data_IF_422018966720
#
_entry.id   IF_422018966720
#
_cell.length_a   1.000
_cell.length_b   1.000
_cell.length_c   1.000
_cell.angle_alpha   90.00
_cell.angle_beta   90.00
_cell.angle_gamma   90.00
#
_symmetry.space_group_name_H-M   'P 1'
#
loop_
_entity.id
_entity.type
_entity.pdbx_description
1 polymer ?
#
# COMPACT_ATOMS: atom_id res chain seq x y z
N UNK A 1 17.15 6.62 4.30
CA UNK A 1 16.75 5.08 4.64
C UNK A 1 16.66 3.94 3.01
N UNK A 2 14.95 4.69 2.73
CA UNK A 2 15.06 3.91 1.14
C UNK A 2 15.34 3.44 0.50
N UNK A 3 16.49 4.36 -0.03
CA UNK A 3 17.54 4.02 -1.21
C UNK A 3 18.37 3.04 -0.95
N UNK A 4 18.63 2.35 0.33
CA UNK A 4 19.35 1.25 0.99
C UNK A 4 18.79 -0.10 0.92
N UNK A 5 17.31 -0.49 0.37
CA UNK A 5 16.47 -0.99 0.92
C UNK A 5 16.67 -2.05 -0.40
N UNK A 6 17.12 -3.53 -0.47
CA UNK A 6 17.06 -4.42 -1.51
C UNK A 6 16.09 -4.42 -2.52
N UNK A 7 15.30 -4.44 -3.59
CA UNK A 7 14.80 -4.16 -4.69
C UNK A 7 13.40 -5.39 -4.15
N UNK A 8 13.73 -6.86 -3.88
CA UNK A 8 12.80 -7.48 -3.22
C UNK A 8 12.11 -6.74 -1.60
N UNK A 9 12.15 -6.05 -1.02
CA UNK A 9 11.63 -5.39 0.19
C UNK A 9 10.90 -3.72 -0.41
N UNK A 10 11.50 -3.46 -1.72
CA UNK A 10 11.12 -2.34 -2.24
C UNK A 10 10.09 -2.75 -2.50
N UNK A 11 9.39 -3.77 -3.52
CA UNK A 11 8.65 -4.12 -4.15
C UNK A 11 7.66 -4.46 -3.18
N UNK A 12 7.79 -5.07 -2.18
CA UNK A 12 6.96 -5.65 -1.06
C UNK A 12 6.09 -4.52 -0.65
N UNK A 13 7.21 -3.58 -0.43
CA UNK A 13 5.97 -2.13 0.66
C UNK A 13 5.56 -1.68 -0.75
N UNK A 14 5.88 -1.48 -2.19
CA UNK A 14 4.63 -1.01 -3.47
C UNK A 14 3.59 -1.60 -3.11
N UNK A 15 3.41 -3.03 -3.33
CA UNK A 15 2.11 -3.47 -3.49
C UNK A 15 1.08 -3.32 -2.09
N UNK A 16 1.81 -2.91 -0.67
CA UNK A 16 0.89 -2.63 0.12
C UNK A 16 0.41 -1.11 0.06
N UNK A 17 1.36 -0.10 -0.44
CA UNK A 17 1.24 1.00 -1.57
C UNK A 17 -0.07 0.93 -2.21
N UNK A 18 -0.12 0.11 -3.36
CA UNK A 18 -0.89 -0.21 -4.43
C UNK A 18 -2.27 -0.42 -3.42
N UNK A 19 -2.29 -1.21 -3.00
CA UNK A 19 -3.67 -1.72 -1.90
C UNK A 19 -4.23 -0.78 -0.99
N UNK A 20 -3.89 0.36 -0.84
CA UNK A 20 -4.19 1.60 -0.58
C UNK A 20 -4.89 2.32 -1.32
N UNK A 21 -4.13 2.48 -2.13
CA UNK A 21 -4.89 3.76 -3.66
C UNK A 21 -5.97 2.40 -4.13
N UNK A 22 -6.13 1.19 -4.43
CA UNK A 22 -7.29 0.48 -4.64
C UNK A 22 -8.51 0.01 -4.33
N UNK A 23 -7.97 0.45 -2.66
CA UNK A 23 -9.36 0.95 -1.75
C UNK A 23 -9.90 2.18 -1.62
N UNK A 24 -9.31 2.94 -1.58
CA UNK A 24 -9.26 4.36 -1.43
C UNK A 24 -10.31 4.68 -2.77
N UNK A 25 -9.92 4.93 -3.89
CA UNK A 25 -10.82 5.12 -5.11
C UNK A 25 -10.37 4.87 -6.26
N UNK A 26 -11.03 4.85 -7.26
CA UNK A 26 -10.63 4.90 -8.85
C UNK A 26 -9.68 5.96 -8.96
N UNK A 27 -9.95 7.23 -8.78
CA UNK A 27 -9.01 8.49 -9.12
C UNK A 27 -7.59 8.10 -7.96
N UNK A 28 -7.73 7.61 -6.24
CA UNK A 28 -6.39 7.39 -6.02
C UNK A 28 -5.50 6.29 -7.04
N UNK A 29 -6.03 4.87 -7.87
CA UNK A 29 -5.68 4.29 -8.34
C UNK A 29 -4.95 5.08 -9.08
N UNK A 30 -5.94 5.61 -10.28
CA UNK A 30 -5.29 6.58 -11.48
C UNK A 30 -3.78 7.45 -11.13
N UNK A 31 -4.13 7.80 -10.02
CA UNK A 31 -3.17 8.88 -9.42
C UNK A 31 -1.50 7.75 -9.06
N UNK A 32 -1.77 7.07 -8.66
CA UNK A 32 -1.15 6.03 -8.33
C UNK A 32 -0.05 5.77 -9.16
N UNK A 33 -0.67 4.72 -10.78
CA UNK A 33 -0.16 4.59 -11.74
C UNK A 33 0.09 5.61 -12.61
N UNK A 34 -0.15 6.59 -12.32
CA UNK A 34 0.95 8.01 -13.15
C UNK A 34 2.52 7.80 -12.50
N UNK A 35 2.70 8.06 -11.12
CA UNK A 35 3.65 7.87 -10.31
C UNK A 35 4.66 6.48 -10.42
N UNK A 36 4.43 5.60 -11.20
CA UNK A 36 4.94 4.14 -11.67
C UNK A 36 6.29 4.69 -11.77
N UNK A 37 6.51 5.43 -12.67
CA UNK A 37 7.93 5.55 -13.15
C UNK A 37 9.09 6.09 -12.09
N UNK A 38 8.37 7.04 -11.44
CA UNK A 38 9.07 7.76 -9.89
C UNK A 38 9.41 6.34 -8.79
N UNK A 39 8.24 5.64 -8.99
CA UNK A 39 8.64 4.18 -7.66
C UNK A 39 9.46 3.23 -7.94
N UNK A 40 10.01 3.24 -9.53
CA UNK A 40 10.97 2.70 -10.05
C UNK A 40 12.82 3.18 -10.43
N UNK A 41 12.16 4.70 -10.20
CA UNK A 41 13.59 5.17 -9.98
C UNK A 41 13.45 5.67 -8.60
N UNK A 42 12.72 5.32 -7.37
CA UNK A 42 12.90 5.89 -6.77
C UNK A 42 12.71 7.06 -5.84
N UNK A 43 12.23 8.19 -6.86
CA UNK A 43 12.09 9.07 -6.54
C UNK A 43 11.61 9.82 -5.22
N UNK A 44 12.38 10.96 -4.81
CA UNK A 44 11.61 11.17 -3.54
C UNK A 44 10.48 11.62 -2.94
N UNK A 45 9.94 12.10 -3.76
CA UNK A 45 8.41 13.27 -3.94
C UNK A 45 7.59 12.77 -4.32
N UNK A 46 8.07 11.25 -4.86
CA UNK A 46 6.64 10.44 -5.95
C UNK A 46 6.52 9.64 -4.17
N UNK A 47 7.60 8.61 -3.83
CA UNK A 47 7.52 8.14 -2.41
C UNK A 47 7.22 8.70 -1.59
N UNK A 48 7.59 9.83 -1.36
CA UNK A 48 6.93 10.48 -0.25
C UNK A 48 5.51 10.65 -0.36
N UNK A 49 4.97 10.95 -1.02
CA UNK A 49 3.57 11.12 -1.84
C UNK A 49 2.88 10.10 -1.53
N UNK A 50 3.00 8.92 -2.24
CA UNK A 50 2.56 7.65 -2.23
C UNK A 50 2.46 6.70 -0.32
N UNK A 51 3.75 7.43 0.25
CA UNK A 51 3.83 7.04 1.83
C UNK A 51 2.86 7.78 2.49
N UNK A 52 2.73 8.95 2.79
CA UNK A 52 1.51 9.77 2.54
C UNK A 52 0.48 9.61 2.70
N UNK A 53 -0.01 9.02 1.31
CA UNK A 53 -1.46 8.57 0.95
C UNK A 53 -2.00 7.70 1.82
N UNK A 54 -0.78 6.69 1.12
CA UNK A 54 -1.33 5.23 2.14
C UNK A 54 -1.92 5.10 3.81
N UNK A 55 -0.67 6.19 4.71
CA UNK A 55 -0.48 6.65 6.13
C UNK A 55 -2.25 7.24 6.05
N UNK A 56 -2.46 8.26 5.76
CA UNK A 56 -3.59 8.76 5.49
C UNK A 56 -5.08 7.83 5.41
N UNK A 57 -5.20 7.23 4.43
CA UNK A 57 -6.25 6.22 3.91
C UNK A 57 -6.27 4.77 5.39
N UNK A 58 -5.00 4.96 5.91
CA UNK A 58 -4.91 3.66 6.53
C UNK A 58 -5.37 4.00 7.95
N UNK A 59 -4.72 5.50 8.42
CA UNK A 59 -5.32 6.35 9.53
C UNK A 59 -6.91 6.61 9.47
N UNK A 60 -7.54 6.91 8.22
CA UNK A 60 -8.90 7.17 8.05
C UNK A 60 -9.42 5.29 8.34
N UNK A 61 -9.45 4.97 8.15
CA UNK A 61 -10.35 3.66 7.97
C UNK A 61 -10.08 2.87 9.96
N UNK A 62 -8.56 2.87 10.19
CA UNK A 62 -8.41 2.54 11.81
C UNK A 62 -9.07 3.18 12.75
N UNK A 63 -9.16 4.78 12.42
CA UNK A 63 -9.63 5.22 13.24
C UNK A 63 -11.34 5.61 13.09
N UNK A 64 -11.88 5.34 11.99
CA UNK A 64 -12.95 4.36 12.22
C UNK A 64 -13.50 3.36 12.72
N UNK A 65 -12.98 2.36 12.37
CA UNK A 65 -12.77 1.28 13.15
C UNK A 65 -11.78 0.74 13.85
N UNK A 66 -11.30 0.84 15.18
CA UNK A 66 -10.01 0.82 15.85
C UNK A 66 -10.29 -1.04 16.35
N UNK A 67 -11.68 -1.86 16.11
CA UNK A 67 -11.18 -3.50 16.65
C UNK A 67 -11.65 -4.16 15.34
N UNK A 68 -11.34 -3.79 14.46
CA UNK A 68 -11.77 -4.21 13.78
C UNK A 68 -13.15 -5.01 13.35
N UNK A 69 -14.11 -4.53 13.49
CA UNK A 69 -15.65 -5.23 13.34
C UNK A 69 -16.16 -5.19 12.42
N UNK A 70 -15.67 -3.99 11.33
CA UNK A 70 -16.20 -4.05 9.91
C UNK A 70 -15.36 -2.75 9.33
N UNK A 71 -15.14 -1.74 9.11
CA UNK A 71 -14.45 -1.13 7.81
C UNK A 71 -13.40 -1.72 7.75
N UNK A 72 -12.46 -1.79 8.60
CA UNK A 72 -11.02 -2.16 8.70
C UNK A 72 -10.73 -3.80 8.19
N UNK A 73 -11.35 -4.88 7.82
CA UNK A 73 -11.20 -5.96 7.31
C UNK A 73 -10.83 -5.50 5.92
N UNK A 74 -11.07 -4.70 4.92
CA UNK A 74 -11.21 -3.92 3.46
C UNK A 74 -9.35 -4.20 3.21
N UNK A 75 -8.62 -3.75 4.87
CA UNK A 75 -6.98 -3.91 4.31
C UNK A 75 -6.62 -5.27 4.49
N UNK A 76 -7.46 -6.22 4.45
CA UNK A 76 -7.02 -7.38 4.67
C UNK A 76 -7.38 -8.07 3.11
N UNK A 77 -7.29 -7.25 1.99
CA UNK A 77 -7.44 -7.48 0.82
C UNK A 77 -6.02 -8.01 0.24
N UNK A 78 -6.02 -9.15 -0.14
CA UNK A 78 -5.27 -10.28 -0.86
C UNK A 78 -4.44 -11.22 0.39
N UNK A 79 -4.69 -10.69 1.86
CA UNK A 79 -3.91 -11.58 2.35
C UNK A 79 -4.42 -12.93 3.15
N UNK A 80 -5.56 -13.43 3.13
CA UNK A 80 -6.03 -14.48 2.62
C UNK A 80 -5.17 -15.38 1.80
N UNK A 81 -5.15 -14.91 0.78
CA UNK A 81 -4.23 -15.39 -0.72
C UNK A 81 -2.95 -15.55 -0.01
N UNK A 82 -2.50 -14.29 0.25
CA UNK A 82 -0.91 -14.14 0.16
C UNK A 82 -0.82 -15.50 1.57
N UNK A 83 -1.43 -14.97 2.99
CA UNK A 83 -0.90 -16.03 4.21
C UNK A 83 -1.09 -17.65 3.41
N UNK A 84 -2.15 -17.92 2.77
CA UNK A 84 -2.21 -19.45 2.08
C UNK A 84 -0.97 -19.72 1.31
N UNK A 85 -0.37 -18.78 0.71
CA UNK A 85 0.75 -19.00 -0.33
C UNK A 85 2.09 -18.76 0.33
N UNK A 86 2.15 -17.97 1.28
CA UNK A 86 3.65 -18.38 2.63
C UNK A 86 3.25 -19.16 3.26
N UNK A 87 2.30 -19.83 3.55
CA UNK A 87 2.68 -21.07 4.66
C UNK A 87 3.36 -22.51 3.69
N UNK A 88 2.74 -22.08 2.74
CA UNK A 88 3.43 -23.99 1.49
C UNK A 88 4.95 -23.26 0.85
N UNK A 89 5.28 -22.27 1.06
CA UNK A 89 6.75 -21.74 0.56
C UNK A 89 7.91 -22.51 1.04
#
# INVERSE_FOLDING_TARGET
VLVTLPTSEWTNGLVEAAKAAVLESADALELFETRVRGFFSRDEQTVRAAVADAAAFKARVVSADLRESDERECLNLGHTLGHALESVA
#
